data_IF_182819575406
#
_entry.id   IF_182819575406
#
_cell.length_a   1.000
_cell.length_b   1.000
_cell.length_c   1.000
_cell.angle_alpha   90.00
_cell.angle_beta   90.00
_cell.angle_gamma   90.00
#
_symmetry.space_group_name_H-M   'P 1'
#
loop_
_entity.id
_entity.type
_entity.pdbx_description
1 polymer ?
#
# COMPACT_ATOMS: atom_id res chain seq x y z
N UNK A 1 1.72 2.58 -22.41
CA UNK A 1 1.17 3.06 -21.30
C UNK A 1 2.10 2.49 -20.66
N UNK A 2 2.27 3.32 -18.94
CA UNK A 2 3.10 2.70 -18.18
C UNK A 2 2.44 1.98 -17.45
N UNK A 3 2.48 0.78 -16.97
CA UNK A 3 2.09 -0.29 -16.18
C UNK A 3 2.48 -0.23 -14.53
N UNK A 4 3.98 0.57 -14.34
CA UNK A 4 4.69 0.30 -13.15
C UNK A 4 5.07 1.63 -12.92
N UNK A 5 5.89 2.17 -11.97
CA UNK A 5 6.38 2.95 -11.30
C UNK A 5 7.25 2.25 -10.12
N UNK A 6 8.56 2.58 -10.49
CA UNK A 6 9.57 1.66 -9.22
C UNK A 6 9.48 3.45 -8.10
N UNK A 7 9.41 3.49 -6.90
CA UNK A 7 9.26 4.09 -6.11
C UNK A 7 10.52 3.58 -4.86
N UNK A 8 12.10 4.58 -5.54
CA UNK A 8 13.12 4.59 -4.82
C UNK A 8 13.54 4.68 -3.41
N UNK A 9 12.43 5.08 -2.67
CA UNK A 9 12.95 5.84 -1.10
C UNK A 9 12.49 4.35 -0.45
N UNK A 10 11.58 3.55 -1.28
CA UNK A 10 11.05 2.10 -0.31
C UNK A 10 11.57 0.69 -0.71
N UNK A 11 12.05 0.78 -2.10
CA UNK A 11 12.44 -0.04 -3.24
C UNK A 11 11.28 -1.06 -3.61
N UNK A 12 9.98 -0.03 -4.03
CA UNK A 12 8.72 -0.78 -4.42
C UNK A 12 8.87 -0.52 -5.70
N UNK A 13 8.00 -1.66 -6.62
CA UNK A 13 6.97 -1.40 -7.54
C UNK A 13 5.79 -1.11 -7.20
N UNK A 14 5.23 -0.32 -8.01
CA UNK A 14 3.63 0.33 -7.97
C UNK A 14 2.88 -0.10 -9.18
N UNK A 15 2.11 -1.01 -9.16
CA UNK A 15 1.40 -1.03 -10.41
C UNK A 15 0.88 -0.03 -10.65
N UNK A 16 0.23 1.15 -11.31
CA UNK A 16 -0.25 1.85 -11.82
C UNK A 16 -2.22 1.79 -12.20
N UNK A 17 -2.16 0.28 -12.52
CA UNK A 17 -3.64 -0.13 -12.89
C UNK A 17 -4.43 -0.75 -12.10
N UNK A 18 -3.38 -1.56 -10.90
CA UNK A 18 -4.06 -1.49 -9.46
C UNK A 18 -4.14 -0.93 -8.59
N UNK A 19 -2.97 0.54 -8.40
CA UNK A 19 -2.37 1.28 -7.13
C UNK A 19 -2.33 0.77 -6.30
N UNK A 20 -1.49 -0.55 -6.31
CA UNK A 20 -1.03 -1.33 -5.32
C UNK A 20 0.88 -1.54 -5.59
N UNK A 21 1.42 -1.55 -4.31
CA UNK A 21 2.82 -2.36 -4.60
C UNK A 21 3.21 -3.77 -5.10
N UNK A 22 3.62 -4.18 -5.71
CA UNK A 22 4.02 -5.39 -5.91
C UNK A 22 4.76 -6.48 -5.34
N UNK A 23 4.29 -7.76 -4.54
CA UNK A 23 5.23 -8.39 -3.70
C UNK A 23 6.24 -8.80 -5.05
N UNK A 24 7.66 -9.25 -4.98
CA UNK A 24 8.81 -9.49 -5.71
C UNK A 24 8.49 -11.13 -5.97
N UNK A 25 8.16 -11.65 -5.14
CA UNK A 25 8.14 -13.57 -5.01
C UNK A 25 9.72 -13.97 -5.01
N UNK A 26 9.47 -15.50 -5.37
CA UNK A 26 10.85 -15.93 -5.78
C UNK A 26 11.79 -15.03 -7.00
N UNK A 27 13.33 -14.68 -6.89
CA UNK A 27 14.07 -14.51 -7.78
C UNK A 27 13.56 -13.04 -7.98
N UNK A 28 12.59 -12.32 -7.40
CA UNK A 28 12.16 -10.48 -7.72
C UNK A 28 11.45 -10.83 -9.01
N UNK A 29 11.20 -11.57 -9.73
CA UNK A 29 10.43 -11.78 -11.38
C UNK A 29 9.19 -12.30 -11.23
N UNK A 30 9.55 -13.71 -10.42
CA UNK A 30 7.77 -14.62 -10.77
C UNK A 30 6.53 -13.49 -9.54
N UNK A 31 6.90 -12.52 -8.87
CA UNK A 31 5.42 -11.89 -8.17
C UNK A 31 5.15 -10.94 -9.55
N UNK A 32 5.83 -10.25 -9.85
CA UNK A 32 5.37 -9.45 -11.27
C UNK A 32 4.79 -10.29 -12.31
N UNK A 33 5.76 -11.41 -12.31
CA UNK A 33 5.06 -12.52 -13.44
C UNK A 33 3.55 -12.62 -13.14
N UNK A 34 3.35 -13.56 -12.30
CA UNK A 34 2.07 -13.56 -11.47
C UNK A 34 1.06 -12.33 -11.48
N UNK A 35 1.54 -11.06 -10.85
CA UNK A 35 0.43 -10.15 -11.02
C UNK A 35 0.73 -9.81 -12.38
N UNK A 36 1.21 -9.45 -13.37
CA UNK A 36 0.41 -9.08 -14.45
C UNK A 36 0.14 -9.86 -15.28
N UNK A 37 0.34 -11.52 -15.19
CA UNK A 37 -0.37 -12.76 -15.98
C UNK A 37 -1.48 -12.46 -15.32
N UNK A 38 -1.72 -12.34 -14.07
CA UNK A 38 -3.65 -12.79 -13.61
C UNK A 38 -4.20 -11.93 -13.52
N UNK A 39 -3.50 -10.81 -12.87
CA UNK A 39 -4.76 -9.14 -12.77
C UNK A 39 -4.98 -8.45 -13.91
N UNK A 40 -4.07 -8.27 -14.59
CA UNK A 40 -4.14 -8.10 -15.88
C UNK A 40 -3.97 -8.57 -17.37
N UNK A 41 -3.96 -9.77 -17.09
CA UNK A 41 -3.94 -10.81 -18.42
C UNK A 41 -2.82 -10.52 -19.66
N UNK A 42 -1.81 -9.83 -19.03
CA UNK A 42 -0.61 -9.19 -20.16
C UNK A 42 0.18 -10.77 -20.12
N UNK A 43 0.34 -10.99 -21.35
CA UNK A 43 0.87 -11.94 -22.20
C UNK A 43 2.24 -11.82 -23.14
N UNK A 44 3.05 -13.04 -23.43
CA UNK A 44 3.76 -12.73 -24.89
C UNK A 44 4.39 -12.31 -24.75
N UNK A 45 4.69 -10.92 -25.08
CA UNK A 45 6.74 -10.00 -25.38
C UNK A 45 6.41 -8.91 -24.81
N UNK A 46 4.96 -8.52 -24.43
CA UNK A 46 4.43 -7.09 -23.87
C UNK A 46 5.05 -7.37 -21.61
N UNK A 47 4.13 -8.91 -21.58
CA UNK A 47 5.10 -9.23 -20.18
C UNK A 47 6.30 -9.11 -20.38
N UNK A 48 7.23 -9.97 -21.22
CA UNK A 48 8.84 -10.74 -21.33
C UNK A 48 9.31 -9.45 -21.20
N UNK A 49 8.45 -7.89 -21.90
CA UNK A 49 9.36 -6.50 -21.61
C UNK A 49 9.36 -5.76 -20.60
N UNK A 50 7.75 -6.07 -20.03
CA UNK A 50 7.77 -5.49 -18.88
C UNK A 50 8.61 -6.31 -17.51
N UNK A 51 8.55 -7.33 -17.58
CA UNK A 51 9.15 -7.77 -16.57
C UNK A 51 11.30 -7.66 -16.63
N UNK A 52 11.35 -7.79 -17.53
CA UNK A 52 12.49 -7.14 -17.57
C UNK A 52 13.20 -5.32 -17.66
N UNK A 53 11.94 -4.70 -17.96
CA UNK A 53 12.02 -3.37 -17.25
C UNK A 53 12.19 -3.38 -15.96
N UNK A 54 11.74 -4.21 -14.84
CA UNK A 54 11.54 -4.22 -13.76
C UNK A 54 12.27 -5.17 -13.03
N UNK A 55 13.04 -6.18 -13.55
CA UNK A 55 14.77 -6.84 -13.13
C UNK A 55 15.64 -6.34 -12.45
N UNK A 56 16.18 -5.41 -13.34
CA UNK A 56 17.78 -4.51 -13.34
C UNK A 56 17.29 -3.62 -11.76
N UNK A 57 16.25 -3.57 -10.82
CA UNK A 57 16.00 -2.92 -9.78
C UNK A 57 15.44 -3.81 -8.70
N UNK A 58 16.34 -3.13 -7.35
CA UNK A 58 15.96 -4.08 -6.02
C UNK A 58 14.63 -4.03 -5.88
N UNK A 59 13.59 -4.89 -5.53
CA UNK A 59 12.34 -4.66 -5.02
C UNK A 59 12.26 -5.79 -3.38
N UNK A 60 11.50 -4.61 -2.38
CA UNK A 60 11.01 -4.94 -1.11
C UNK A 60 9.81 -5.64 -1.15
N UNK A 61 9.59 -6.82 -0.42
CA UNK A 61 7.88 -6.91 0.03
C UNK A 61 7.47 -6.23 0.98
N UNK A 62 6.54 -5.06 0.17
CA UNK A 62 5.38 -3.58 0.77
C UNK A 62 5.12 -4.65 1.97
N UNK A 63 4.74 -5.53 2.21
CA UNK A 63 4.11 -6.17 3.53
C UNK A 63 4.90 -5.68 4.35
N UNK A 64 6.30 -6.03 4.57
CA UNK A 64 7.36 -6.56 5.87
C UNK A 64 8.26 -4.96 6.11
N UNK A 65 8.12 -3.96 4.74
CA UNK A 65 9.02 -2.63 4.58
C UNK A 65 8.77 -2.21 6.25
N UNK A 66 9.23 -0.76 6.17
CA UNK A 66 8.99 0.61 7.04
C UNK A 66 8.08 1.29 6.04
N UNK A 67 7.08 1.93 6.96
CA UNK A 67 5.90 2.76 5.99
C UNK A 67 6.78 4.57 5.89
N UNK A 68 6.22 5.01 4.82
CA UNK A 68 6.63 6.13 5.08
C UNK A 68 5.89 6.89 6.14
N UNK A 69 7.01 7.93 6.81
CA UNK A 69 6.26 8.40 7.97
C UNK A 69 5.00 9.15 7.97
N UNK A 70 4.36 9.14 8.85
CA UNK A 70 3.03 10.43 9.07
C UNK A 70 3.47 11.46 8.96
N UNK A 71 2.62 12.69 7.61
CA UNK A 71 2.55 13.39 7.44
C UNK A 71 3.46 13.72 6.20
N UNK A 72 4.33 12.76 5.55
CA UNK A 72 5.32 12.79 4.61
C UNK A 72 4.55 12.81 3.19
N UNK A 73 5.22 13.51 1.94
CA UNK A 73 4.75 13.53 0.99
C UNK A 73 3.77 12.49 0.19
N UNK A 74 2.83 12.61 -0.22
CA UNK A 74 2.52 11.00 -0.99
C UNK A 74 3.08 10.34 -2.29
N UNK A 75 2.80 9.05 -2.10
CA UNK A 75 3.56 8.42 -2.94
C UNK A 75 3.12 8.32 -3.94
N UNK A 76 3.65 8.95 -5.14
CA UNK A 76 2.81 8.70 -6.30
C UNK A 76 2.31 7.59 -6.79
N UNK A 77 1.32 7.33 -7.18
CA UNK A 77 0.77 6.35 -7.90
C UNK A 77 -0.41 5.23 -6.94
N UNK A 78 -0.40 5.33 -5.69
CA UNK A 78 -1.23 5.18 -4.67
C UNK A 78 -1.83 5.77 -4.62
N UNK A 79 -3.65 5.48 -4.15
CA UNK A 79 -4.55 6.34 -4.02
C UNK A 79 -4.54 6.83 -2.91
N UNK A 80 -5.07 8.40 -2.46
CA UNK A 80 -5.50 9.08 -1.21
C UNK A 80 -6.80 8.47 -0.60
N UNK A 81 -6.84 7.56 0.17
CA UNK A 81 -7.97 7.40 0.86
C UNK A 81 -8.38 7.73 2.02
N UNK A 82 -9.67 8.36 2.21
CA UNK A 82 -10.53 8.96 3.07
C UNK A 82 -10.69 7.79 4.08
N UNK A 83 -10.09 8.42 5.57
CA UNK A 83 -9.77 7.61 6.67
C UNK A 83 -9.94 8.20 7.96
N UNK A 84 -9.53 6.98 8.97
CA UNK A 84 -9.46 7.71 10.72
C UNK A 84 -8.58 7.27 11.03
N UNK A 85 -8.30 7.94 12.28
CA UNK A 85 -6.92 7.89 13.00
C UNK A 85 -7.27 7.46 14.27
N UNK A 86 -7.13 6.98 15.24
CA UNK A 86 -7.50 7.12 16.65
C UNK A 86 -6.35 8.17 16.99
N UNK A 87 -6.62 9.34 18.11
CA UNK A 87 -6.15 9.76 18.81
C UNK A 87 -5.88 10.10 20.08
N UNK A 88 -5.43 8.69 20.45
CA UNK A 88 -5.12 8.04 21.45
C UNK A 88 -3.74 7.28 21.38
N UNK A 89 -3.84 6.05 20.66
CA UNK A 89 -3.01 5.21 19.98
C UNK A 89 -2.83 5.03 18.33
N UNK A 90 -1.81 4.62 18.13
CA UNK A 90 -1.58 4.57 16.57
C UNK A 90 -2.81 3.48 15.97
N UNK A 91 -3.96 3.10 16.36
CA UNK A 91 -4.35 2.99 15.56
C UNK A 91 -4.98 3.30 14.56
N UNK A 92 -5.33 3.16 13.09
CA UNK A 92 -5.97 3.70 12.12
C UNK A 92 -6.93 2.58 10.93
N UNK A 93 -7.60 3.19 10.07
CA UNK A 93 -8.07 2.34 9.31
C UNK A 93 -8.78 3.36 8.36
N UNK A 94 -9.56 2.71 6.96
CA UNK A 94 -10.23 2.74 5.80
C UNK A 94 -11.70 2.95 6.25
N UNK A 95 -12.05 2.16 7.46
CA UNK A 95 -13.48 1.40 7.64
C UNK A 95 -14.10 2.17 9.17
N UNK A 96 -14.63 3.36 8.57
CA UNK A 96 -15.84 3.67 9.81
C UNK A 96 -16.13 2.67 10.95
N UNK A 97 -16.90 1.65 10.87
CA UNK A 97 -17.72 1.00 11.50
C UNK A 97 -16.04 0.15 12.33
N UNK A 98 -14.96 -0.52 11.93
CA UNK A 98 -13.67 -0.64 12.76
C UNK A 98 -13.33 0.45 13.80
N UNK A 99 -12.98 1.60 13.17
CA UNK A 99 -12.53 2.74 14.06
C UNK A 99 -13.57 2.70 15.54
N UNK A 100 -15.14 2.93 15.01
CA UNK A 100 -16.01 2.76 16.56
C UNK A 100 -15.86 1.56 16.65
N UNK A 101 -16.00 0.41 15.97
CA UNK A 101 -15.60 -0.65 17.30
C UNK A 101 -14.02 -0.70 17.88
N UNK A 102 -13.13 0.11 17.33
CA UNK A 102 -11.92 0.12 18.14
C UNK A 102 -12.15 0.87 19.43
N UNK A 103 -12.37 2.09 19.11
CA UNK A 103 -12.73 3.26 20.73
C UNK A 103 -13.65 2.36 21.27
N UNK A 104 -15.04 1.42 20.78
CA UNK A 104 -15.74 1.06 21.91
C UNK A 104 -14.82 -0.32 22.82
N UNK A 105 -13.84 -0.78 22.51
CA UNK A 105 -13.01 -1.82 22.72
C UNK A 105 -11.84 -1.67 23.24
N UNK A 106 -11.23 -0.22 23.74
CA UNK A 106 -10.35 0.65 23.95
C UNK A 106 -10.67 0.95 25.17
N UNK A 107 -9.33 0.61 26.15
CA UNK A 107 -10.08 1.32 27.56
C UNK A 107 -9.29 2.51 27.46
N UNK A 108 -9.52 3.58 26.50
CA UNK A 108 -9.19 4.83 25.89
C UNK A 108 -10.17 5.81 26.83
N UNK A 109 -9.24 6.96 27.37
CA UNK A 109 -9.73 8.33 28.15
C UNK A 109 -11.20 8.82 27.61
N UNK A 110 -12.12 8.86 28.04
CA UNK A 110 -13.76 9.10 27.64
C UNK A 110 -14.41 11.13 26.92
N UNK A 111 -12.56 11.99 27.15
CA UNK A 111 -12.78 13.05 27.23
C UNK A 111 -13.14 13.54 25.83
N UNK A 112 -13.06 13.39 24.81
CA UNK A 112 -12.80 13.46 23.66
C UNK A 112 -13.65 11.95 22.35
N UNK A 113 -14.18 12.21 20.97
CA UNK A 113 -14.28 11.52 20.32
C UNK A 113 -13.59 10.32 19.90
N UNK A 114 -11.92 10.61 20.10
CA UNK A 114 -10.96 9.81 20.39
C UNK A 114 -10.37 9.39 18.95
N UNK A 115 -11.03 10.48 17.87
CA UNK A 115 -10.69 9.46 16.69
C UNK A 115 -10.67 10.97 15.37
N UNK A 116 -10.30 10.71 14.61
CA UNK A 116 -10.66 12.02 13.60
C UNK A 116 -10.42 11.68 12.26
N UNK A 117 -10.57 11.84 11.11
CA UNK A 117 -11.14 11.75 9.75
C UNK A 117 -9.17 12.48 9.27
N UNK A 118 -8.92 11.56 8.05
CA UNK A 118 -7.48 11.76 7.81
C UNK A 118 -7.10 11.02 5.78
N UNK A 119 -6.32 11.66 5.54
CA UNK A 119 -5.98 11.52 4.18
C UNK A 119 -4.66 10.01 4.59
N UNK A 120 -5.55 8.51 4.41
CA UNK A 120 -4.39 7.42 4.10
C UNK A 120 -3.62 7.11 3.26
N UNK A 121 -2.45 6.62 2.78
CA UNK A 121 -2.09 5.49 1.73
C UNK A 121 -1.87 4.52 2.23
N UNK A 122 -1.70 3.26 1.52
CA UNK A 122 -0.75 2.35 1.65
C UNK A 122 0.02 1.42 0.19
N UNK A 123 0.74 0.57 0.74
CA UNK A 123 1.67 -0.16 -0.36
C UNK A 123 0.27 -1.51 -0.42
N UNK A 124 -0.38 -2.02 0.30
CA UNK A 124 -0.87 -2.90 -0.10
C UNK A 124 -2.41 -2.91 0.36
N UNK A 125 -3.65 -3.65 -0.20
CA UNK A 125 -4.67 -3.41 -0.16
C UNK A 125 -4.95 -4.95 0.45
N UNK A 126 -6.84 -4.47 1.16
CA UNK A 126 -7.20 -5.82 1.57
C UNK A 126 -6.41 -6.05 3.02
N UNK A 127 -6.62 -7.04 3.67
CA UNK A 127 -6.25 -7.88 5.03
C UNK A 127 -4.53 -7.51 5.42
N UNK A 128 -4.06 -7.37 4.32
CA UNK A 128 -2.37 -6.76 4.49
C UNK A 128 -2.41 -5.10 4.14
N UNK A 129 -3.77 -4.09 4.38
CA UNK A 129 -2.74 -2.99 4.56
C UNK A 129 -2.77 -2.55 5.70
N UNK A 130 -1.64 -1.69 5.24
CA UNK A 130 -0.57 -1.03 6.28
C UNK A 130 -1.04 0.24 5.97
N UNK A 131 -1.68 1.35 7.17
CA UNK A 131 -1.73 2.79 6.36
C UNK A 131 -0.73 3.65 7.22
N UNK A 132 -0.13 4.34 6.67
CA UNK A 132 0.16 5.86 7.29
C UNK A 132 -0.36 7.52 6.08
N UNK A 133 -0.45 8.22 7.42
CA UNK A 133 -1.38 9.45 6.96
C UNK A 133 -0.37 10.34 5.99
N UNK A 134 -0.98 11.20 5.34
CA UNK A 134 -0.66 11.93 4.30
C UNK A 134 -1.32 13.71 4.25
#
# INVERSE_FOLDING_TARGET
EDWVRFEAQYEVWICLKCRTAIRPGKGCTEGFTRHFRNQHQLKGRDLVQLISHCSGRPSRDPHVIELPPDGGAPVDGLPMLPGYRCTVCEYRTINKTNMIAHRSKSSHPSDRSGWESVTLQSFSQGSFARYWIV
#
